data_IF_450422095572
#
_entry.id   IF_450422095572
#
_cell.length_a   1.000
_cell.length_b   1.000
_cell.length_c   1.000
_cell.angle_alpha   90.00
_cell.angle_beta   90.00
_cell.angle_gamma   90.00
#
_symmetry.space_group_name_H-M   'P 1'
#
loop_
_entity.id
_entity.type
_entity.pdbx_description
1 polymer ?
#
# COMPACT_ATOMS: atom_id res chain seq x y z
N UNK A 1 14.52 -8.54 -5.87
CA UNK A 1 13.54 -7.93 -5.86
C UNK A 1 12.64 -8.56 -7.39
N UNK A 2 11.01 -7.99 -7.06
CA UNK A 2 9.96 -8.80 -7.73
C UNK A 2 9.63 -7.37 -8.32
N UNK A 3 9.38 -6.92 -9.60
CA UNK A 3 8.23 -5.98 -10.10
C UNK A 3 6.87 -6.49 -10.00
N UNK A 4 6.17 -5.29 -9.55
CA UNK A 4 4.81 -5.41 -9.38
C UNK A 4 4.04 -3.75 -9.91
N UNK A 5 2.44 -4.38 -10.16
CA UNK A 5 1.95 -2.98 -10.15
C UNK A 5 0.42 -2.80 -9.62
N UNK A 6 -0.33 -1.68 -8.84
CA UNK A 6 -1.08 -1.81 -8.28
C UNK A 6 -2.59 -1.31 -9.37
N UNK A 7 -3.22 -2.14 -9.27
CA UNK A 7 -4.35 -2.58 -9.74
C UNK A 7 -5.10 -0.72 -9.96
N UNK A 8 -5.55 0.27 -8.97
CA UNK A 8 -5.74 1.39 -8.78
C UNK A 8 -5.65 2.02 -9.59
N UNK A 9 -4.68 2.01 -10.50
CA UNK A 9 -4.42 2.83 -12.08
C UNK A 9 -5.43 2.53 -12.79
N UNK A 10 -6.32 1.67 -12.56
CA UNK A 10 -7.25 1.16 -13.55
C UNK A 10 -8.46 0.91 -12.44
N UNK A 11 -8.37 0.35 -11.47
CA UNK A 11 -10.49 0.21 -11.02
C UNK A 11 -9.79 0.13 -9.26
N UNK A 12 -11.13 0.45 -8.35
CA UNK A 12 -10.62 0.01 -7.07
C UNK A 12 -11.32 -1.25 -6.83
N UNK A 13 -11.95 -1.91 -7.79
CA UNK A 13 -12.37 -3.16 -7.17
C UNK A 13 -12.00 -4.05 -8.79
N UNK A 14 -11.28 -5.32 -8.61
CA UNK A 14 -10.79 -6.09 -9.85
C UNK A 14 -11.96 -7.35 -10.05
N UNK A 15 -12.37 -7.38 -11.22
CA UNK A 15 -13.32 -7.97 -11.36
C UNK A 15 -13.46 -9.15 -12.54
N UNK A 16 -14.12 -9.79 -13.49
CA UNK A 16 -14.09 -10.44 -14.67
C UNK A 16 -13.63 -9.63 -15.96
N UNK A 17 -13.91 -8.50 -15.53
CA UNK A 17 -14.01 -7.49 -16.92
C UNK A 17 -12.49 -6.87 -17.14
N UNK A 18 -11.63 -7.28 -16.15
CA UNK A 18 -10.17 -7.01 -16.01
C UNK A 18 -9.24 -7.71 -16.04
N UNK A 19 -10.04 -8.91 -16.88
CA UNK A 19 -8.90 -9.85 -16.92
C UNK A 19 -8.07 -9.56 -18.27
N UNK A 20 -8.59 -8.86 -19.18
CA UNK A 20 -7.59 -8.64 -20.10
C UNK A 20 -6.47 -7.58 -19.69
N UNK A 21 -6.75 -7.03 -18.73
CA UNK A 21 -5.40 -5.69 -17.90
C UNK A 21 -4.74 -7.04 -17.29
N UNK A 22 -5.19 -7.73 -16.72
CA UNK A 22 -4.23 -8.72 -16.08
C UNK A 22 -3.28 -9.43 -17.09
N UNK A 23 -3.96 -10.31 -18.10
CA UNK A 23 -2.93 -10.57 -18.91
C UNK A 23 -1.99 -9.58 -19.86
N UNK A 24 -2.53 -8.55 -19.87
CA UNK A 24 -1.24 -7.33 -20.54
C UNK A 24 -0.51 -6.98 -19.63
N UNK A 25 -0.58 -7.04 -18.22
CA UNK A 25 0.20 -6.92 -17.19
C UNK A 25 1.64 -7.70 -17.07
N UNK A 26 0.48 -9.34 -17.45
CA UNK A 26 1.43 -10.60 -17.55
C UNK A 26 3.05 -10.31 -18.71
N UNK A 27 1.85 -10.18 -19.37
CA UNK A 27 2.72 -9.84 -21.30
C UNK A 27 3.61 -8.80 -21.37
N UNK A 28 3.88 -7.76 -20.08
CA UNK A 28 4.82 -6.57 -20.07
C UNK A 28 5.94 -7.05 -19.16
N UNK A 29 6.03 -8.28 -18.60
CA UNK A 29 6.50 -9.25 -17.56
C UNK A 29 6.34 -8.79 -16.45
N UNK A 30 5.38 -8.01 -15.63
CA UNK A 30 5.15 -8.13 -14.38
C UNK A 30 5.30 -9.34 -13.83
N UNK A 31 6.00 -9.53 -12.48
CA UNK A 31 5.66 -10.35 -11.44
C UNK A 31 4.60 -10.52 -10.52
N UNK A 32 3.95 -9.63 -10.10
CA UNK A 32 3.03 -9.40 -9.15
C UNK A 32 1.96 -7.95 -9.45
N UNK A 33 0.44 -8.38 -9.32
CA UNK A 33 0.08 -7.54 -9.12
C UNK A 33 -0.58 -6.45 -7.77
N UNK A 34 -0.62 -5.79 -7.35
CA UNK A 34 -1.38 -5.57 -6.06
C UNK A 34 -3.16 -4.91 -6.13
N UNK A 35 -3.72 -5.59 -5.56
CA UNK A 35 -5.29 -5.91 -5.50
C UNK A 35 -5.76 -5.07 -4.48
N UNK A 36 -6.66 -3.80 -4.73
CA UNK A 36 -7.23 -3.41 -3.96
C UNK A 36 -8.45 -4.26 -3.53
N UNK A 37 -8.66 -3.67 -1.83
CA UNK A 37 -9.72 -4.85 -1.31
C UNK A 37 -10.53 -3.44 -0.71
N UNK A 38 -11.29 -2.89 -1.06
CA UNK A 38 -12.27 -1.75 -0.55
C UNK A 38 -13.59 -1.99 0.07
N UNK A 39 -14.27 -3.28 -1.18
CA UNK A 39 -15.49 -3.77 -0.99
C UNK A 39 -15.55 -5.06 -1.32
N UNK A 40 -17.13 -5.98 -1.08
CA UNK A 40 -16.91 -7.13 -1.30
C UNK A 40 -17.15 -8.22 -0.60
N UNK A 41 -17.30 -9.50 -1.35
CA UNK A 41 -17.38 -10.44 -0.30
C UNK A 41 -16.07 -11.67 -0.53
N UNK A 42 -15.66 -12.07 0.41
CA UNK A 42 -14.29 -12.86 0.72
C UNK A 42 -14.30 -13.62 -0.62
N UNK A 43 -15.55 -14.45 -0.98
CA UNK A 43 -15.46 -15.13 -2.16
C UNK A 43 -15.05 -14.55 -3.49
N UNK A 44 -15.32 -13.51 -3.61
CA UNK A 44 -14.67 -12.75 -4.53
C UNK A 44 -13.41 -12.57 -5.16
N UNK A 45 -12.58 -12.16 -3.42
CA UNK A 45 -11.16 -12.14 -3.75
C UNK A 45 -10.28 -13.86 -3.95
N UNK A 46 -11.04 -14.89 -3.73
CA UNK A 46 -10.77 -16.42 -3.99
C UNK A 46 -10.80 -16.82 -5.25
N UNK A 47 -12.11 -15.95 -6.08
CA UNK A 47 -12.09 -15.99 -7.62
C UNK A 47 -10.65 -15.34 -8.28
N UNK A 48 -10.63 -14.01 -7.68
CA UNK A 48 -9.23 -13.32 -8.21
C UNK A 48 -8.19 -14.15 -7.79
N UNK A 49 -7.88 -14.58 -7.12
CA UNK A 49 -6.74 -15.39 -6.58
C UNK A 49 -6.44 -16.76 -7.73
N UNK A 50 -7.93 -17.17 -7.77
CA UNK A 50 -7.66 -18.37 -9.27
C UNK A 50 -7.34 -17.59 -10.59
N UNK A 51 -7.58 -16.43 -10.89
CA UNK A 51 -7.45 -15.79 -12.11
C UNK A 51 -6.23 -15.41 -12.12
N UNK A 52 -5.63 -14.97 -11.07
CA UNK A 52 -4.03 -14.73 -11.19
C UNK A 52 -3.10 -16.10 -11.01
N UNK A 53 -3.60 -16.70 -10.34
CA UNK A 53 -2.36 -18.22 -10.19
C UNK A 53 -2.66 -18.81 -11.76
N UNK A 54 -3.75 -19.03 -12.60
CA UNK A 54 -3.63 -19.28 -13.72
C UNK A 54 -2.81 -18.31 -14.82
N UNK A 55 -2.80 -17.40 -14.39
CA UNK A 55 -1.83 -16.38 -15.33
C UNK A 55 -0.01 -16.35 -14.89
N UNK A 56 -0.38 -17.07 -13.38
CA UNK A 56 1.38 -17.41 -12.78
C UNK A 56 1.69 -15.59 -12.26
N UNK A 57 0.79 -15.18 -11.75
CA UNK A 57 0.75 -13.64 -11.37
C UNK A 57 0.99 -13.71 -9.70
N UNK A 58 2.12 -13.41 -9.07
CA UNK A 58 1.53 -12.97 -7.48
C UNK A 58 1.14 -11.89 -7.46
N UNK A 59 0.65 -11.75 -5.86
CA UNK A 59 -0.57 -10.82 -5.03
C UNK A 59 -0.06 -10.03 -4.05
N UNK A 60 -0.16 -9.09 -3.95
CA UNK A 60 -0.51 -7.96 -2.42
C UNK A 60 -1.79 -7.79 -2.64
N UNK A 61 -2.12 -7.46 -1.25
CA UNK A 61 -3.46 -6.15 -1.64
C UNK A 61 -3.19 -5.02 -0.85
N UNK A 62 -3.89 -3.66 -1.34
CA UNK A 62 -3.88 -3.02 -0.75
C UNK A 62 -5.45 -2.09 -0.15
N UNK A 63 -4.96 -1.66 1.35
CA UNK A 63 -6.34 -1.05 1.87
C UNK A 63 -6.28 -0.10 2.31
N UNK A 64 -7.47 0.79 2.65
CA UNK A 64 -7.80 2.18 3.34
C UNK A 64 -8.99 2.34 4.48
N UNK A 65 -8.84 3.16 5.20
CA UNK A 65 -9.78 3.76 5.79
C UNK A 65 -10.64 4.86 4.96
N UNK A 66 -12.19 4.40 4.98
CA UNK A 66 -12.36 5.64 4.01
C UNK A 66 -13.64 6.06 4.57
N UNK A 67 -14.32 5.35 5.78
CA UNK A 67 -15.52 5.52 6.37
C UNK A 67 -15.14 5.90 7.64
N UNK A 68 -15.55 7.32 7.74
CA UNK A 68 -15.78 7.53 9.38
C UNK A 68 -16.32 6.60 10.82
N UNK A 69 -17.51 5.64 10.11
CA UNK A 69 -18.08 4.88 11.21
C UNK A 69 -16.74 3.73 11.70
N UNK A 70 -15.94 3.58 10.64
CA UNK A 70 -14.74 2.45 11.05
C UNK A 70 -13.32 3.26 10.94
N UNK A 71 -13.17 4.29 12.17
CA UNK A 71 -11.98 4.90 12.43
C UNK A 71 -11.10 4.42 13.34
N UNK A 72 -10.06 3.84 13.10
CA UNK A 72 -9.09 3.16 14.09
C UNK A 72 -8.91 4.20 15.50
N UNK A 73 -9.06 5.55 15.32
CA UNK A 73 -8.15 6.31 16.31
C UNK A 73 -9.65 7.24 16.73
N UNK A 74 -10.93 7.05 16.59
CA UNK A 74 -12.18 7.02 17.16
C UNK A 74 -12.21 7.33 18.73
N UNK A 75 -12.40 8.45 19.90
CA UNK A 75 -12.89 8.32 21.04
C UNK A 75 -13.56 7.62 21.10
N UNK A 76 -14.43 6.62 20.56
CA UNK A 76 -15.81 5.86 20.66
C UNK A 76 -15.54 4.56 20.07
N UNK A 77 -15.53 3.31 21.17
CA UNK A 77 -14.83 2.32 21.50
C UNK A 77 -15.67 1.52 20.39
N UNK A 78 -16.32 1.46 19.86
CA UNK A 78 -17.91 1.02 19.09
C UNK A 78 -17.28 0.88 17.63
N UNK A 79 -17.27 2.31 16.79
CA UNK A 79 -16.26 3.20 16.03
C UNK A 79 -15.04 1.68 15.76
N UNK A 80 -14.14 1.73 16.69
CA UNK A 80 -12.55 1.62 16.92
C UNK A 80 -12.99 -0.42 16.45
N UNK A 81 -14.15 -0.51 17.19
CA UNK A 81 -14.13 -2.08 16.67
C UNK A 81 -14.89 -2.70 15.36
N UNK A 82 -15.81 -1.37 15.08
CA UNK A 82 -15.89 -1.69 13.50
C UNK A 82 -14.46 -1.54 12.48
N UNK A 83 -13.47 -1.11 12.88
CA UNK A 83 -12.63 -0.79 11.98
C UNK A 83 -11.36 -1.82 12.57
N UNK A 84 -11.69 -2.99 13.57
CA UNK A 84 -10.88 -3.99 13.53
C UNK A 84 -11.84 -5.40 13.01
N UNK A 85 -12.99 -4.90 12.93
CA UNK A 85 -13.45 -5.78 11.99
C UNK A 85 -13.57 -6.02 10.41
N UNK A 86 -12.83 -4.44 9.99
CA UNK A 86 -12.88 -4.68 8.28
C UNK A 86 -11.43 -4.75 8.18
N UNK A 87 -10.40 -4.31 9.37
CA UNK A 87 -8.82 -4.90 9.04
C UNK A 87 -9.06 -6.96 9.26
N UNK A 88 -9.86 -7.17 9.84
CA UNK A 88 -10.13 -8.47 9.65
C UNK A 88 -10.93 -8.99 8.71
N UNK A 89 -11.56 -8.80 7.95
CA UNK A 89 -11.89 -8.82 6.77
C UNK A 89 -11.41 -8.85 5.62
N UNK A 90 -10.61 -8.01 6.04
CA UNK A 90 -9.45 -7.61 4.64
C UNK A 90 -8.44 -7.92 4.80
N UNK A 91 -7.64 -9.21 6.16
CA UNK A 91 -7.22 -10.32 5.90
C UNK A 91 -7.65 -11.53 5.63
N UNK A 92 -9.06 -11.69 5.78
CA UNK A 92 -9.67 -12.90 5.05
C UNK A 92 -9.71 -12.51 3.76
N UNK A 93 -10.20 -11.42 2.94
CA UNK A 93 -9.79 -11.34 1.59
C UNK A 93 -8.47 -11.58 0.75
N UNK A 94 -7.34 -11.31 1.61
CA UNK A 94 -6.07 -10.89 1.07
C UNK A 94 -5.22 -12.83 1.66
N UNK A 95 -5.89 -13.72 2.46
CA UNK A 95 -5.74 -15.02 2.45
C UNK A 95 -6.56 -15.69 1.84
N UNK A 96 -7.93 -15.31 1.59
CA UNK A 96 -8.52 -15.80 0.29
C UNK A 96 -8.60 -15.94 -0.93
N UNK A 97 -7.40 -14.97 -1.40
CA UNK A 97 -6.66 -14.87 -2.52
C UNK A 97 -5.39 -15.63 -2.63
N UNK A 98 -5.20 -15.78 -2.00
CA UNK A 98 -3.65 -16.22 -2.02
C UNK A 98 -2.80 -15.23 -1.58
N UNK A 99 -2.90 -14.05 -1.22
CA UNK A 99 -1.92 -13.12 -1.15
C UNK A 99 -1.34 -13.39 0.03
N UNK A 100 0.14 -12.57 0.23
CA UNK A 100 0.52 -12.57 1.37
C UNK A 100 1.05 -11.53 2.22
N UNK A 101 0.48 -10.38 1.49
CA UNK A 101 0.12 -9.06 2.23
C UNK A 101 -0.74 -8.42 2.34
N UNK A 102 -1.08 -7.61 3.31
CA UNK A 102 -1.87 -6.53 3.36
C UNK A 102 -1.53 -5.32 3.58
N UNK A 103 -1.00 -4.32 2.52
CA UNK A 103 -0.40 -3.13 2.97
C UNK A 103 -1.33 -1.74 2.94
N UNK A 104 -0.98 -0.77 3.93
CA UNK A 104 -1.87 0.47 3.55
C UNK A 104 -1.61 1.58 4.57
N UNK A 105 -2.58 2.11 4.93
CA UNK A 105 -2.46 3.14 5.85
C UNK A 105 -3.64 2.91 6.84
N UNK A 106 -3.24 1.59 7.10
CA UNK A 106 -4.28 0.86 8.53
C UNK A 106 -4.58 1.45 9.86
N UNK A 107 -4.23 2.77 9.83
CA UNK A 107 -4.48 3.26 11.22
C UNK A 107 -5.26 4.48 11.56
N UNK A 108 -5.84 5.24 10.55
CA UNK A 108 -6.82 6.38 10.44
C UNK A 108 -7.42 6.23 9.39
N UNK A 109 -8.60 7.07 9.50
CA UNK A 109 -9.80 7.19 8.22
C UNK A 109 -9.02 8.57 7.27
N UNK A 110 -8.48 8.24 6.31
CA UNK A 110 -7.83 9.05 4.99
C UNK A 110 -8.32 10.53 4.99
N UNK A 111 -7.65 11.75 5.29
CA UNK A 111 -8.19 12.87 5.18
C UNK A 111 -8.69 13.52 6.49
N UNK A 112 -8.92 12.66 7.36
CA UNK A 112 -9.56 13.28 8.77
C UNK A 112 -8.55 14.13 9.27
N UNK A 113 -8.74 14.99 9.96
CA UNK A 113 -8.10 15.66 10.67
C UNK A 113 -8.48 16.27 12.32
N UNK A 114 -8.03 16.21 13.24
CA UNK A 114 -8.36 16.71 14.41
C UNK A 114 -8.05 17.79 14.23
N UNK A 115 -7.28 18.52 13.59
CA UNK A 115 -6.62 19.90 14.03
C UNK A 115 -5.43 19.67 14.87
N UNK A 116 -5.36 18.73 15.38
CA UNK A 116 -3.39 18.75 16.31
C UNK A 116 -2.82 17.49 15.87
N UNK A 117 -1.69 18.00 16.11
CA UNK A 117 -0.50 16.50 15.94
C UNK A 117 -1.24 15.32 16.80
N UNK A 118 -0.64 14.12 16.30
CA UNK A 118 -1.30 12.88 17.07
C UNK A 118 -1.56 12.91 18.43
N UNK A 119 -2.01 12.62 19.62
CA UNK A 119 -2.34 12.41 21.06
C UNK A 119 -1.95 11.22 21.05
N UNK A 120 -1.80 10.89 22.31
CA UNK A 120 -1.29 9.53 23.34
C UNK A 120 -2.45 8.72 22.88
N UNK A 121 -3.44 9.05 23.13
CA UNK A 121 -4.69 8.03 22.82
C UNK A 121 -4.67 7.81 21.39
N UNK A 122 -4.75 8.43 20.54
CA UNK A 122 -4.84 8.06 19.11
C UNK A 122 -3.40 6.99 18.93
N UNK A 123 -2.35 7.56 18.77
CA UNK A 123 -1.50 6.41 19.11
C UNK A 123 -1.19 5.21 19.77
N UNK A 124 -2.41 5.46 20.72
CA UNK A 124 -2.42 3.58 21.54
C UNK A 124 -3.77 3.28 21.26
N UNK A 125 -4.78 3.68 20.44
CA UNK A 125 -6.06 2.50 19.75
C UNK A 125 -5.35 2.34 18.60
N UNK A 126 -4.61 3.47 17.61
CA UNK A 126 -3.96 2.89 16.20
C UNK A 126 -3.13 1.48 16.99
N UNK A 127 -2.14 1.82 18.14
CA UNK A 127 -1.55 0.36 18.35
C UNK A 127 -1.87 -1.03 18.84
N UNK A 128 -3.44 -0.62 19.54
CA UNK A 128 -4.19 -1.70 19.73
C UNK A 128 -4.80 -2.14 18.78
N UNK A 129 -5.38 -1.79 17.57
CA UNK A 129 -5.62 -1.93 16.61
C UNK A 129 -5.00 -3.22 15.78
N UNK A 130 -3.80 -2.73 15.44
CA UNK A 130 -2.68 -3.62 14.59
C UNK A 130 -2.35 -4.82 15.55
N UNK A 131 -2.10 -4.77 16.89
CA UNK A 131 -1.81 -5.94 17.86
C UNK A 131 -2.88 -6.82 18.07
N UNK A 132 -4.16 -6.06 18.08
CA UNK A 132 -5.35 -7.30 17.81
C UNK A 132 -5.68 -7.55 16.44
N UNK A 133 -5.12 -7.27 15.12
CA UNK A 133 -5.33 -7.71 14.03
C UNK A 133 -4.10 -8.66 13.60
N UNK A 134 -2.99 -8.58 13.97
CA UNK A 134 -1.34 -9.39 13.87
C UNK A 134 -1.82 -10.93 14.45
N UNK A 135 -2.69 -11.17 15.11
CA UNK A 135 -2.46 -12.70 15.64
C UNK A 135 -3.38 -13.67 14.66
N UNK A 136 -4.95 -12.82 14.09
CA UNK A 136 -5.01 -12.58 12.73
C UNK A 136 -4.64 -13.34 11.58
N UNK A 137 -3.39 -12.08 10.86
CA UNK A 137 -2.50 -11.55 10.03
C UNK A 137 -1.67 -13.38 10.52
N UNK A 138 -1.07 -13.50 11.28
CA UNK A 138 -0.08 -14.91 11.64
C UNK A 138 -0.66 -15.66 11.38
N UNK A 139 -1.86 -16.12 11.71
CA UNK A 139 -2.41 -17.33 11.37
C UNK A 139 -3.21 -18.04 10.06
N UNK A 140 -3.12 -16.54 8.96
CA UNK A 140 -3.50 -16.63 7.62
C UNK A 140 -2.85 -16.34 6.65
N UNK A 141 -1.01 -16.19 7.37
CA UNK A 141 -0.04 -16.24 6.56
C UNK A 141 0.04 -14.94 5.84
N UNK A 142 -0.44 -13.68 6.53
CA UNK A 142 -0.59 -12.47 5.80
C UNK A 142 0.39 -11.43 6.87
N UNK A 143 1.45 -10.63 6.29
CA UNK A 143 2.43 -9.70 6.57
C UNK A 143 1.18 -8.68 6.74
N UNK A 144 1.35 -7.80 7.88
CA UNK A 144 0.44 -6.19 7.69
C UNK A 144 1.60 -5.07 7.36
N UNK A 145 1.91 -4.35 6.38
CA UNK A 145 2.73 -3.86 6.19
C UNK A 145 2.29 -1.99 6.13
N UNK A 146 2.33 -1.54 7.60
CA UNK A 146 1.83 -0.16 7.51
C UNK A 146 3.02 0.90 6.66
N UNK A 147 1.82 2.05 6.25
CA UNK A 147 2.28 2.22 5.11
C UNK A 147 2.49 4.20 5.96
N UNK A 148 3.52 4.75 6.04
CA UNK A 148 3.31 6.18 6.58
C UNK A 148 2.79 7.02 5.50
N UNK A 149 1.83 7.51 5.39
CA UNK A 149 1.22 9.09 4.49
C UNK A 149 1.46 10.71 4.77
N UNK A 150 1.86 11.33 3.57
CA UNK A 150 2.29 12.53 3.97
C UNK A 150 0.91 13.34 4.76
N UNK A 151 1.47 14.28 5.69
CA UNK A 151 0.59 15.50 5.92
C UNK A 151 -0.74 16.30 5.59
N UNK A 152 -0.90 15.60 4.45
CA UNK A 152 -1.78 16.29 3.62
C UNK A 152 -3.11 15.25 3.43
N UNK A 153 -2.58 14.09 3.61
CA UNK A 153 -3.76 13.06 3.76
C UNK A 153 -3.76 12.21 5.28
N UNK A 154 -2.57 12.37 6.44
CA UNK A 154 -3.07 12.16 7.34
C UNK A 154 -2.20 12.76 8.35
N UNK A 155 -2.54 12.96 9.71
CA UNK A 155 -1.51 13.34 10.81
C UNK A 155 -0.96 12.65 11.67
N UNK A 156 -1.47 11.05 11.72
CA UNK A 156 -0.78 10.04 12.44
C UNK A 156 0.40 9.52 12.26
N UNK A 157 0.83 9.21 11.73
CA UNK A 157 2.05 8.49 11.13
C UNK A 157 2.59 8.79 9.35
N UNK A 158 3.41 9.83 9.54
CA UNK A 158 3.67 10.74 7.98
C UNK A 158 5.33 10.51 7.95
N UNK A 159 5.87 9.65 8.49
CA UNK A 159 7.67 8.92 8.13
C UNK A 159 7.89 7.59 8.43
N UNK A 160 8.93 7.00 8.02
CA UNK A 160 9.08 5.59 8.33
C UNK A 160 9.66 5.21 9.44
N UNK A 161 10.21 6.50 10.61
CA UNK A 161 10.99 6.37 11.80
C UNK A 161 9.22 6.23 12.57
N UNK A 162 7.97 6.91 12.34
CA UNK A 162 6.91 6.67 13.55
C UNK A 162 6.24 5.62 13.42
N UNK A 163 6.51 4.62 11.63
CA UNK A 163 5.51 3.73 11.48
C UNK A 163 6.37 2.86 12.26
N UNK A 164 7.80 2.65 12.22
CA UNK A 164 9.00 1.51 12.54
C UNK A 164 8.61 1.27 13.94
N UNK A 165 8.40 2.65 14.80
CA UNK A 165 8.07 2.33 16.52
C UNK A 165 6.98 1.97 16.19
N UNK A 166 5.83 2.26 16.07
CA UNK A 166 4.79 1.54 16.13
C UNK A 166 5.01 0.02 16.11
N UNK A 167 5.56 -0.69 14.88
CA UNK A 167 5.98 -1.73 14.14
C UNK A 167 6.50 -2.41 15.23
N UNK A 168 7.80 -1.65 16.26
CA UNK A 168 8.63 -2.30 17.31
C UNK A 168 7.42 -1.94 18.61
N UNK A 169 6.65 -0.80 18.59
CA UNK A 169 5.99 -1.42 20.25
C UNK A 169 4.66 -2.29 20.28
N UNK A 170 3.77 -2.83 19.26
CA UNK A 170 3.03 -4.09 18.62
C UNK A 170 3.52 -5.56 19.10
N UNK A 171 5.20 -4.76 18.19
CA UNK A 171 6.13 -6.28 18.87
C UNK A 171 5.61 -7.55 18.12
N UNK A 172 4.93 -7.88 16.89
CA UNK A 172 4.65 -8.68 16.65
C UNK A 172 5.35 -8.78 14.84
N UNK A 173 5.62 -10.33 14.58
CA UNK A 173 6.56 -10.67 13.57
C UNK A 173 5.55 -10.43 11.93
N UNK A 174 4.30 -10.37 12.27
CA UNK A 174 3.26 -10.17 11.15
C UNK A 174 3.06 -8.34 10.99
N UNK A 175 3.63 -7.98 11.27
CA UNK A 175 3.57 -6.13 11.06
C UNK A 175 5.22 -5.83 11.10
N UNK A 176 5.14 -5.09 9.98
CA UNK A 176 6.17 -4.32 9.59
C UNK A 176 5.66 -2.82 8.74
N UNK A 177 6.75 -2.52 7.65
CA UNK A 177 6.34 -0.85 7.50
C UNK A 177 6.66 -1.33 5.74
N UNK A 178 5.84 -0.32 5.26
CA UNK A 178 6.41 0.16 3.76
C UNK A 178 6.91 1.51 3.64
N UNK A 179 7.54 1.18 2.59
CA UNK A 179 7.60 2.73 1.90
C UNK A 179 7.01 2.91 0.61
N UNK A 180 6.55 4.24 0.47
CA UNK A 180 6.00 4.48 -0.60
C UNK A 180 6.54 6.06 -0.46
N UNK A 181 7.44 6.19 -2.17
CA UNK A 181 8.39 7.35 -2.39
C UNK A 181 7.59 8.18 -3.07
N UNK A 182 6.33 8.43 -2.97
CA UNK A 182 5.82 9.74 -3.28
C UNK A 182 5.45 10.35 -1.69
N UNK A 183 4.88 9.84 -1.18
CA UNK A 183 5.08 10.18 0.55
C UNK A 183 6.36 10.47 1.32
N UNK A 184 7.31 9.92 1.00
CA UNK A 184 8.41 9.53 1.48
C UNK A 184 9.36 11.03 0.99
N UNK A 185 9.05 11.50 -0.30
CA UNK A 185 9.65 12.70 -1.00
C UNK A 185 8.98 13.84 -0.43
N UNK A 186 7.93 13.98 -0.06
CA UNK A 186 7.07 15.03 0.63
C UNK A 186 7.78 15.26 2.32
N UNK A 187 7.77 13.78 3.01
CA UNK A 187 7.65 13.57 4.82
C UNK A 187 9.17 13.62 5.01
N UNK A 188 9.91 13.10 4.18
CA UNK A 188 11.61 12.79 4.67
C UNK A 188 12.39 13.69 4.12
N UNK A 189 13.54 13.87 4.91
CA UNK A 189 14.58 14.75 4.84
C UNK A 189 15.65 14.52 3.65
N UNK A 190 16.00 13.08 3.80
CA UNK A 190 16.60 11.79 3.47
C UNK A 190 15.75 10.50 2.91
N UNK A 191 14.97 10.25 1.85
CA UNK A 191 14.19 8.88 1.83
C UNK A 191 15.62 8.10 1.74
N UNK A 192 16.78 7.71 1.03
CA UNK A 192 17.10 7.12 1.00
C UNK A 192 17.86 6.64 2.60
N UNK A 193 18.33 7.93 3.31
CA UNK A 193 19.04 7.32 4.70
C UNK A 193 17.16 7.04 5.68
N UNK A 194 16.32 7.55 5.51
CA UNK A 194 15.03 6.98 6.17
C UNK A 194 14.93 5.13 6.17
N UNK A 195 15.20 4.97 4.67
CA UNK A 195 14.97 3.46 3.87
C UNK A 195 16.20 2.76 4.84
N UNK A 196 17.59 3.50 4.59
CA UNK A 196 18.25 2.14 5.79
C UNK A 196 18.24 2.39 6.92
N UNK A 197 17.93 3.14 8.06
CA UNK A 197 17.25 3.38 9.04
C UNK A 197 15.89 2.83 9.42
N UNK A 198 15.40 2.48 8.56
CA UNK A 198 14.09 1.39 8.83
C UNK A 198 14.63 -0.10 9.04
N UNK A 199 15.38 -0.25 8.13
CA UNK A 199 15.67 -1.75 7.34
C UNK A 199 15.09 -2.73 7.63
N UNK A 200 15.15 -4.01 8.63
CA UNK A 200 14.63 -5.30 8.38
C UNK A 200 13.05 -5.12 8.79
N UNK A 201 12.30 -3.79 9.15
CA UNK A 201 11.21 -3.76 9.20
C UNK A 201 10.28 -3.58 8.31
N UNK A 202 11.07 -3.23 6.56
CA UNK A 202 10.76 -2.52 5.71
C UNK A 202 9.99 -4.49 5.09
N UNK A 203 8.92 -4.18 4.74
CA UNK A 203 7.97 -5.43 4.34
C UNK A 203 7.51 -5.20 2.94
N UNK A 204 7.11 -4.36 2.24
CA UNK A 204 7.00 -3.72 0.98
C UNK A 204 7.02 -2.47 0.64
N UNK A 205 7.24 -2.01 -0.54
CA UNK A 205 7.80 -0.68 -1.36
C UNK A 205 6.80 -0.74 -2.74
N UNK A 206 6.24 0.56 -2.49
CA UNK A 206 5.73 1.67 -3.58
C UNK A 206 6.63 2.50 -4.36
N UNK A 207 6.67 2.04 -5.84
CA UNK A 207 7.71 3.24 -6.73
C UNK A 207 6.55 3.98 -6.90
N UNK A 208 6.23 5.20 -6.59
CA UNK A 208 5.14 6.37 -7.22
C UNK A 208 6.18 7.33 -7.46
N UNK A 209 6.20 8.23 -8.98
CA UNK A 209 6.75 9.21 -8.76
C UNK A 209 5.95 10.74 -7.95
N UNK A 210 6.84 11.74 -7.62
CA UNK A 210 6.31 13.07 -7.02
C UNK A 210 4.91 13.36 -7.74
N UNK A 211 4.35 13.22 -8.97
CA UNK A 211 3.37 13.45 -9.05
C UNK A 211 2.44 12.64 -9.56
N UNK A 212 2.59 11.35 -8.86
CA UNK A 212 1.44 9.97 -9.24
C UNK A 212 1.39 9.43 -10.71
N UNK A 213 2.45 10.21 -11.16
CA UNK A 213 2.96 9.70 -13.00
C UNK A 213 3.62 8.40 -13.08
N UNK A 214 4.05 8.31 -14.26
CA UNK A 214 5.11 7.64 -14.81
C UNK A 214 6.26 7.45 -14.29
N UNK A 215 6.54 6.25 -13.31
CA UNK A 215 7.79 6.28 -11.91
C UNK A 215 9.15 7.01 -13.28
N UNK A 216 9.74 7.24 -13.42
CA UNK A 216 11.46 7.90 -13.62
C UNK A 216 10.69 8.70 -14.54
N UNK A 217 9.71 9.87 -14.64
CA UNK A 217 9.16 10.47 -15.32
C UNK A 217 9.65 12.22 -14.75
N UNK A 218 9.47 12.14 -13.44
CA UNK A 218 9.13 12.89 -12.25
C UNK A 218 10.79 13.47 -11.76
N UNK A 219 10.93 13.53 -10.77
CA UNK A 219 11.94 14.20 -9.84
C UNK A 219 12.61 13.26 -8.75
N UNK A 220 12.18 11.76 -8.71
CA UNK A 220 12.24 11.10 -7.42
C UNK A 220 13.41 10.74 -8.18
N UNK A 221 14.83 10.52 -7.12
CA UNK A 221 15.93 9.69 -7.71
C UNK A 221 15.86 8.10 -7.13
N UNK A 222 15.29 7.36 -7.76
CA UNK A 222 15.10 6.00 -7.94
C UNK A 222 16.22 5.13 -7.52
N UNK A 223 17.33 5.88 -8.07
CA UNK A 223 18.45 5.03 -8.11
C UNK A 223 19.04 5.17 -6.97
N UNK A 224 18.92 5.87 -5.75
CA UNK A 224 18.86 6.60 -4.68
C UNK A 224 18.10 5.79 -3.33
N UNK A 225 16.77 5.28 -3.73
CA UNK A 225 16.08 4.12 -3.32
C UNK A 225 16.41 3.03 -3.62
N UNK A 226 16.62 2.78 -4.58
CA UNK A 226 17.02 0.86 -5.20
C UNK A 226 18.15 0.84 -4.60
N UNK A 227 19.44 2.11 -4.39
CA UNK A 227 20.80 1.43 -3.52
C UNK A 227 20.24 1.70 -1.83
N UNK A 228 19.48 2.38 -1.73
CA UNK A 228 19.46 1.94 -0.40
C UNK A 228 18.43 0.66 0.11
N UNK A 229 17.75 0.19 -0.42
CA UNK A 229 16.70 -0.85 -0.15
C UNK A 229 18.25 -2.11 -0.41
N UNK A 230 18.78 -2.30 -1.46
CA UNK A 230 20.02 -3.12 -1.81
C UNK A 230 20.60 -3.70 -0.18
N UNK A 231 21.48 -1.96 0.16
CA UNK A 231 22.34 -1.75 1.06
C UNK A 231 21.66 -2.36 2.82
N UNK A 232 20.16 -2.55 2.70
CA UNK A 232 20.05 -2.90 3.96
C UNK A 232 19.32 -4.85 3.98
N UNK A 233 19.63 -5.58 2.37
CA UNK A 233 19.14 -6.45 2.08
C UNK A 233 17.74 -6.85 1.59
N UNK A 234 17.09 -5.85 1.33
CA UNK A 234 15.70 -5.83 0.85
C UNK A 234 15.81 -6.54 -0.61
N UNK A 235 14.71 -7.90 -1.17
CA UNK A 235 14.74 -8.67 -1.73
C UNK A 235 13.00 -9.13 -1.97
N UNK A 236 12.24 -8.07 -1.54
CA UNK A 236 10.78 -8.01 -1.99
C UNK A 236 10.03 -7.41 -2.85
N UNK A 237 8.88 -6.59 -2.99
CA UNK A 237 8.11 -6.20 -3.54
C UNK A 237 8.69 -4.95 -4.48
N UNK A 238 8.77 -4.54 -5.29
CA UNK A 238 8.33 -3.30 -5.69
C UNK A 238 7.33 -2.62 -6.44
N UNK A 239 6.67 -2.45 -5.65
CA UNK A 239 5.22 -2.03 -6.46
C UNK A 239 4.64 -0.60 -7.34
N UNK A 240 4.71 -0.83 -8.17
CA UNK A 240 4.35 0.48 -9.61
C UNK A 240 2.85 1.17 -8.81
N UNK A 241 2.95 2.62 -8.04
CA UNK A 241 2.23 3.17 -7.93
C UNK A 241 1.46 4.39 -8.07
N UNK A 242 0.78 4.17 -8.90
CA UNK A 242 0.47 5.86 -10.07
C UNK A 242 -0.88 5.79 -9.86
N UNK A 243 -1.56 7.12 -10.06
CA UNK A 243 -2.98 7.64 -10.07
C UNK A 243 -3.40 8.50 -11.53
N UNK A 244 -4.68 7.64 -11.92
CA UNK A 244 -4.95 8.68 -13.13
C UNK A 244 -6.29 9.26 -12.65
N UNK A 245 -7.13 9.82 -13.63
CA UNK A 245 -8.52 10.16 -13.88
C UNK A 245 -9.37 9.61 -14.68
N UNK A 246 -8.77 8.41 -14.98
CA UNK A 246 -10.30 7.45 -16.04
C UNK A 246 -11.03 7.05 -14.69
N UNK A 247 -10.73 7.11 -13.07
CA UNK A 247 -11.80 6.96 -12.28
C UNK A 247 -11.85 8.07 -11.43
N UNK A 248 -13.05 8.74 -11.57
CA UNK A 248 -13.25 10.37 -10.90
C UNK A 248 -13.26 10.26 -9.51
N UNK A 249 -13.97 8.83 -8.87
CA UNK A 249 -14.06 8.91 -6.95
C UNK A 249 -12.07 8.77 -6.62
N UNK A 250 -11.57 8.13 -7.39
CA UNK A 250 -10.17 7.67 -6.98
C UNK A 250 -9.64 9.45 -7.29
N UNK A 251 -9.38 9.93 -8.64
CA UNK A 251 -8.83 11.01 -8.82
C UNK A 251 -9.40 12.36 -7.84
N UNK A 252 -10.45 12.23 -7.49
CA UNK A 252 -10.73 13.49 -6.13
C UNK A 252 -10.09 12.86 -4.78
N UNK A 253 -9.87 11.19 -4.32
CA UNK A 253 -9.50 10.71 -3.61
C UNK A 253 -8.06 11.05 -3.22
N UNK A 254 -7.30 10.65 -4.77
CA UNK A 254 -5.77 11.03 -4.35
C UNK A 254 -5.17 12.28 -4.95
N UNK A 255 -6.34 13.37 -5.10
CA UNK A 255 -6.21 14.98 -5.49
C UNK A 255 -5.55 15.02 -7.01
N UNK A 256 -5.81 13.71 -7.88
CA UNK A 256 -5.14 13.95 -9.25
C UNK A 256 -5.91 14.67 -10.21
N UNK A 257 -5.65 16.37 -10.12
CA UNK A 257 -6.58 17.21 -10.89
C UNK A 257 -6.19 17.37 -12.46
N UNK A 258 -5.18 16.58 -13.16
CA UNK A 258 -4.75 16.85 -14.42
C UNK A 258 -4.05 15.26 -14.38
N UNK A 259 -3.89 15.31 -15.60
CA UNK A 259 -3.02 13.97 -16.75
C UNK A 259 -1.86 14.03 -16.76
N UNK A 260 -1.11 13.11 -15.96
CA UNK A 260 -0.02 12.92 -15.80
C UNK A 260 0.92 11.91 -16.77
N UNK A 261 0.15 11.19 -17.09
CA UNK A 261 0.74 10.16 -18.24
C UNK A 261 -0.48 10.28 -19.43
N UNK A 262 0.00 9.28 -20.81
CA UNK A 262 -0.66 9.01 -21.84
C UNK A 262 -1.83 8.63 -21.44
N UNK A 263 -1.60 6.76 -20.86
CA UNK A 263 -2.75 5.99 -20.79
C UNK A 263 -1.99 5.16 -19.56
N UNK A 264 -3.19 4.54 -18.76
CA UNK A 264 -2.53 3.53 -18.18
C UNK A 264 -1.70 2.33 -18.57
N UNK A 265 -1.46 1.88 -19.34
CA UNK A 265 -1.42 0.66 -20.48
C UNK A 265 0.29 1.00 -20.90
N UNK A 266 0.47 3.01 -21.27
CA UNK A 266 1.73 3.06 -21.76
C UNK A 266 2.67 3.53 -20.28
N UNK A 267 1.55 3.88 -18.99
CA UNK A 267 2.72 3.96 -18.29
C UNK A 267 2.89 2.56 -17.39
N UNK A 268 2.25 1.30 -17.61
CA UNK A 268 2.69 0.43 -17.17
C UNK A 268 3.60 0.02 -17.94
N UNK A 269 3.81 0.11 -19.38
CA UNK A 269 4.76 -0.03 -20.20
C UNK A 269 6.67 0.36 -19.93
N UNK A 270 6.20 1.71 -19.39
CA UNK A 270 7.43 2.74 -19.23
C UNK A 270 7.79 2.36 -17.85
N UNK A 271 6.79 2.17 -16.91
CA UNK A 271 7.55 1.80 -15.41
C UNK A 271 8.21 0.68 -15.22
N UNK A 272 7.76 -0.53 -16.14
CA UNK A 272 8.42 -1.62 -16.26
C UNK A 272 9.59 -1.58 -17.14
N UNK A 273 9.77 -0.64 -18.14
CA UNK A 273 11.31 -0.63 -19.01
C UNK A 273 12.44 0.15 -18.00
N UNK A 274 11.20 0.83 -16.81
CA UNK A 274 12.60 1.81 -16.19
C UNK A 274 12.76 1.08 -14.83
N UNK A 275 11.77 0.83 -14.25
CA UNK A 275 12.65 -0.47 -13.30
C UNK A 275 13.58 -1.36 -13.49
N UNK A 276 13.42 -2.28 -14.95
CA UNK A 276 14.17 -3.36 -14.81
C UNK A 276 15.71 -2.78 -15.21
N UNK A 277 16.34 -1.33 -14.95
CA UNK A 277 17.76 -0.85 -15.63
C UNK A 277 18.07 -1.24 -13.94
N UNK A 278 17.39 -1.41 -13.36
CA UNK A 278 17.96 -1.22 -11.41
C UNK A 278 18.02 -2.84 -10.80
N UNK A 279 17.21 -3.74 -11.87
CA UNK A 279 16.84 -5.22 -10.89
C UNK A 279 17.90 -6.26 -12.00
#
# INVERSE_FOLDING_TARGET
MRIGINMLLWTGQVTEAHRPTLEMIKTLGYDLVEIPVMSGAVAHYADVGRWLEDLGLSRTTSMAFTDPAADPISPDPDVRRAALEQLHWQIDCAHAMGAAKVIGPMFQVLGQFTGTGPTDDELRWAAELLRAAASRAEGSGVTLAIEPLNRFECHLCCTLESARAWSRDVDHPSVGVMVDTFHANIEEKDTAEAIRSAGEWIRHVHISDNDRGTPGAGQIDFGAVVRALDSIGYDGDLVVEAFGRATPELAAATRVWRDTFESAEQLARDAIEFLSKWL
#
